data_IF_602291974120
#
_entry.id   IF_602291974120
#
_cell.length_a   1.000
_cell.length_b   1.000
_cell.length_c   1.000
_cell.angle_alpha   90.00
_cell.angle_beta   90.00
_cell.angle_gamma   90.00
#
_symmetry.space_group_name_H-M   'P 1'
#
loop_
_entity.id
_entity.type
_entity.pdbx_description
1 polymer ?
#
# COMPACT_ATOMS: atom_id res chain seq x y z
N UNK A 1 26.24 -12.18 -20.90
CA UNK A 1 25.87 -11.91 -20.23
C UNK A 1 24.39 -12.42 -19.33
N UNK A 2 24.82 -13.27 -18.56
CA UNK A 2 24.08 -13.95 -17.79
C UNK A 2 22.20 -13.08 -17.69
N UNK A 3 21.14 -13.62 -18.28
CA UNK A 3 19.89 -12.39 -17.65
C UNK A 3 18.95 -13.22 -16.68
N UNK A 4 19.97 -12.39 -15.73
CA UNK A 4 18.83 -13.45 -14.21
C UNK A 4 16.95 -12.73 -14.19
N UNK A 5 16.34 -14.18 -14.24
CA UNK A 5 15.25 -14.11 -14.27
C UNK A 5 14.66 -12.85 -13.04
N UNK A 6 13.50 -11.98 -13.78
CA UNK A 6 12.86 -11.15 -13.00
C UNK A 6 11.91 -12.18 -11.89
N UNK A 7 12.73 -11.86 -10.41
CA UNK A 7 12.11 -12.76 -9.12
C UNK A 7 10.18 -12.49 -9.58
N UNK A 8 9.72 -13.28 -8.92
CA UNK A 8 8.34 -13.13 -8.66
C UNK A 8 8.10 -12.31 -7.22
N UNK A 9 8.84 -12.90 -6.49
CA UNK A 9 8.76 -12.02 -4.85
C UNK A 9 7.82 -10.59 -4.51
N UNK A 10 8.00 -9.59 -5.83
CA UNK A 10 7.52 -8.43 -5.79
C UNK A 10 6.07 -8.73 -5.69
N UNK A 11 5.99 -9.26 -6.95
CA UNK A 11 4.52 -9.83 -7.17
C UNK A 11 3.70 -10.17 -6.24
N UNK A 12 4.44 -11.87 -5.75
CA UNK A 12 3.64 -12.45 -4.78
C UNK A 12 3.35 -11.33 -3.29
N UNK A 13 4.37 -10.35 -2.84
CA UNK A 13 4.59 -9.27 -1.93
C UNK A 13 3.47 -8.60 -2.11
N UNK A 14 3.02 -7.90 -3.23
CA UNK A 14 2.07 -7.22 -4.04
C UNK A 14 0.69 -7.51 -3.93
N UNK A 15 0.44 -8.97 -4.27
CA UNK A 15 -0.92 -9.65 -4.63
C UNK A 15 -1.18 -9.75 -2.41
N UNK A 16 -0.64 -9.91 -2.12
CA UNK A 16 -0.63 -10.47 -0.53
C UNK A 16 -0.99 -8.81 0.21
N UNK A 17 -0.35 -8.06 -0.01
CA UNK A 17 -0.54 -7.22 0.60
C UNK A 17 -1.52 -6.13 0.02
N UNK A 18 -2.17 -6.06 -1.34
CA UNK A 18 -3.36 -5.77 -1.49
C UNK A 18 -4.69 -6.18 -1.33
N UNK A 19 -4.32 -7.87 -1.09
CA UNK A 19 -5.56 -8.40 -0.50
C UNK A 19 -5.79 -8.04 1.13
N UNK A 20 -4.53 -8.10 1.65
CA UNK A 20 -4.65 -7.34 3.48
C UNK A 20 -5.28 -6.14 3.49
N UNK A 21 -4.60 -5.35 2.05
CA UNK A 21 -4.47 -3.36 2.19
C UNK A 21 -6.33 -3.20 1.75
N UNK A 22 -7.14 -4.39 1.45
CA UNK A 22 -8.71 -3.90 1.28
C UNK A 22 -9.23 -4.08 3.21
N UNK A 23 -9.52 -5.10 3.68
CA UNK A 23 -9.97 -4.88 4.77
C UNK A 23 -9.37 -4.10 5.92
N UNK A 24 -7.83 -3.81 5.54
CA UNK A 24 -6.74 -3.04 5.90
C UNK A 24 -7.83 -1.25 6.32
N UNK A 25 -8.19 -0.87 4.69
CA UNK A 25 -8.76 0.30 4.46
C UNK A 25 -9.99 1.07 5.05
N UNK A 26 -10.78 -0.52 5.54
CA UNK A 26 -12.02 -0.60 5.80
C UNK A 26 -11.61 -0.57 7.68
N UNK A 27 -10.91 -1.16 8.24
CA UNK A 27 -10.59 -0.94 9.31
C UNK A 27 -10.28 0.21 9.85
N UNK A 28 -8.88 1.00 8.71
CA UNK A 28 -8.38 2.52 9.12
C UNK A 28 -9.77 3.38 8.78
N UNK A 29 -11.01 3.41 8.02
CA UNK A 29 -11.77 4.61 8.22
C UNK A 29 -12.58 4.66 9.34
N UNK A 30 -12.80 3.11 10.19
CA UNK A 30 -13.42 3.13 11.33
C UNK A 30 -12.66 3.25 12.26
N UNK A 31 -11.37 3.33 12.14
CA UNK A 31 -10.62 3.57 13.81
C UNK A 31 -10.26 5.11 13.53
N UNK A 32 -9.85 5.50 12.18
CA UNK A 32 -9.94 7.04 12.20
C UNK A 32 -11.51 7.74 12.49
N UNK A 33 -12.61 7.07 12.15
CA UNK A 33 -13.77 8.06 12.40
C UNK A 33 -13.85 7.77 14.26
N UNK A 34 -13.91 6.71 14.96
CA UNK A 34 -13.20 6.68 16.33
C UNK A 34 -12.59 7.46 16.99
N UNK A 35 -11.78 7.68 16.65
CA UNK A 35 -10.25 8.16 17.01
C UNK A 35 -10.28 10.13 17.17
N UNK A 36 -11.25 10.21 16.08
CA UNK A 36 -12.21 11.73 15.60
C UNK A 36 -13.01 12.16 16.23
N UNK A 37 -13.64 10.91 16.81
CA UNK A 37 -14.74 11.38 17.89
C UNK A 37 -14.21 11.84 19.39
N UNK A 38 -12.74 11.20 19.99
CA UNK A 38 -12.59 11.72 21.10
C UNK A 38 -11.87 13.35 20.94
N UNK A 39 -11.84 14.18 19.92
CA UNK A 39 -10.54 15.26 19.75
C UNK A 39 -11.74 16.00 20.35
N UNK A 40 -11.02 16.67 20.69
CA UNK A 40 -11.89 18.34 21.52
C UNK A 40 -12.69 19.26 19.95
N UNK A 41 -13.80 19.29 20.63
CA UNK A 41 -14.81 20.09 19.56
C UNK A 41 -14.68 19.21 18.46
N UNK A 42 -14.57 17.64 18.29
CA UNK A 42 -15.36 16.68 17.22
C UNK A 42 -17.14 17.18 16.87
N UNK A 43 -17.79 17.04 15.53
CA UNK A 43 -18.83 17.13 15.13
C UNK A 43 -18.63 15.67 14.52
N UNK A 44 -19.85 15.42 14.62
CA UNK A 44 -20.69 14.05 13.76
C UNK A 44 -20.14 14.30 12.00
N UNK A 45 -20.47 15.69 11.84
CA UNK A 45 -19.84 15.41 10.14
C UNK A 45 -17.55 15.39 10.23
N UNK A 46 -16.84 15.84 11.27
CA UNK A 46 -15.75 15.85 11.04
C UNK A 46 -15.30 14.44 11.08
N UNK A 47 -16.13 13.75 12.27
CA UNK A 47 -15.72 12.32 12.28
C UNK A 47 -15.69 11.63 11.32
N UNK A 48 -17.31 11.60 10.71
CA UNK A 48 -17.52 10.77 9.18
C UNK A 48 -16.22 11.28 8.28
N UNK A 49 -15.89 12.50 7.94
CA UNK A 49 -14.88 13.08 6.76
C UNK A 49 -13.58 12.41 6.82
N UNK A 50 -13.10 12.17 8.53
CA UNK A 50 -11.47 11.37 8.42
C UNK A 50 -12.16 10.06 8.52
N UNK A 51 -13.16 9.57 8.73
CA UNK A 51 -13.40 8.24 8.54
C UNK A 51 -12.95 8.04 6.86
N UNK A 52 -13.46 8.97 5.86
CA UNK A 52 -13.83 8.75 4.98
C UNK A 52 -12.07 9.05 3.76
N UNK A 53 -11.82 9.78 4.26
CA UNK A 53 -9.94 10.32 4.39
C UNK A 53 -9.42 9.19 4.43
N UNK A 54 -10.16 8.47 5.30
CA UNK A 54 -8.54 7.51 6.06
C UNK A 54 -8.49 5.97 4.93
N UNK A 55 -10.27 5.91 5.03
CA UNK A 55 -10.90 4.69 4.38
C UNK A 55 -10.06 4.94 2.59
N UNK A 56 -10.35 5.71 1.80
CA UNK A 56 -9.89 5.95 0.56
C UNK A 56 -8.55 5.93 0.42
N UNK A 57 -8.10 6.67 1.21
CA UNK A 57 -6.51 6.65 1.62
C UNK A 57 -5.85 5.18 1.31
N UNK A 58 -6.43 4.22 2.36
CA UNK A 58 -6.03 3.33 2.47
C UNK A 58 -6.52 2.26 0.96
N UNK A 59 -7.40 2.56 0.44
CA UNK A 59 -8.01 1.96 -0.66
C UNK A 59 -7.04 1.97 -1.64
N UNK A 60 -7.32 3.61 -2.08
CA UNK A 60 -5.92 4.14 -3.16
C UNK A 60 -4.56 2.63 -3.09
N UNK A 61 -3.79 3.38 -1.87
CA UNK A 61 -2.48 2.53 -1.27
C UNK A 61 -2.69 1.47 -1.91
N UNK A 62 -3.77 0.31 -1.36
CA UNK A 62 -3.72 -1.33 -1.98
C UNK A 62 -3.99 -1.69 -3.16
N UNK A 63 -5.25 -0.57 -4.23
CA UNK A 63 -5.08 -0.78 -5.45
C UNK A 63 -3.74 -0.24 -6.44
N UNK A 64 -3.03 0.81 -5.95
CA UNK A 64 -1.79 0.98 -6.27
C UNK A 64 -0.87 0.07 -6.09
N UNK A 65 -0.76 -0.47 -5.06
CA UNK A 65 -0.21 -1.69 -5.09
C UNK A 65 0.08 -2.95 -5.21
N UNK A 66 -1.14 -3.23 -5.31
CA UNK A 66 -1.62 -4.63 -6.09
C UNK A 66 -1.51 -4.10 -7.79
N UNK A 67 -1.59 -3.02 -8.52
CA UNK A 67 -1.37 -2.74 -9.93
C UNK A 67 -0.13 -2.57 -10.30
N UNK A 68 0.79 -2.27 -9.52
CA UNK A 68 1.79 -1.97 -9.37
C UNK A 68 3.06 -3.45 -9.43
N UNK A 69 2.43 -4.18 -8.28
CA UNK A 69 3.14 -6.00 -8.15
C UNK A 69 2.61 -6.55 -9.60
N UNK A 70 1.52 -6.58 -10.83
CA UNK A 70 1.53 -6.80 -11.56
C UNK A 70 1.89 -6.43 -13.20
N UNK A 71 2.27 -4.95 -12.74
CA UNK A 71 3.20 -4.32 -14.06
C UNK A 71 4.39 -3.92 -14.08
N UNK A 72 4.69 -4.46 -12.69
CA UNK A 72 6.57 -4.50 -12.36
C UNK A 72 7.26 -5.72 -13.04
N UNK A 73 6.95 -6.31 -14.19
CA UNK A 73 7.69 -6.88 -15.00
C UNK A 73 7.36 -6.36 -16.16
N UNK A 74 7.09 -5.02 -16.86
CA UNK A 74 7.15 -4.04 -17.60
C UNK A 74 8.43 -3.02 -17.65
N UNK A 75 8.26 -2.27 -16.28
CA UNK A 75 8.88 -1.49 -15.98
C UNK A 75 9.54 -1.92 -14.47
N UNK A 76 10.48 -2.59 -14.04
CA UNK A 76 10.96 -2.63 -12.59
C UNK A 76 11.19 -1.65 -11.93
N UNK A 77 11.69 -0.54 -12.09
CA UNK A 77 12.08 0.72 -11.79
C UNK A 77 10.96 1.50 -11.63
N UNK A 78 10.02 1.58 -12.64
CA UNK A 78 8.87 2.76 -12.36
C UNK A 78 7.49 2.11 -11.32
N UNK A 79 7.12 0.81 -11.53
CA UNK A 79 6.63 0.44 -10.69
C UNK A 79 7.04 -0.06 -9.27
N UNK A 80 8.40 -0.39 -9.16
CA UNK A 80 8.76 -0.34 -8.11
C UNK A 80 8.83 0.53 -6.93
N UNK A 81 9.02 2.02 -7.48
CA UNK A 81 9.22 3.50 -7.08
C UNK A 81 7.59 3.43 -6.56
N UNK A 82 5.83 3.47 -7.33
CA UNK A 82 4.62 3.25 -7.23
C UNK A 82 4.34 2.05 -5.91
N UNK A 83 5.16 0.92 -5.98
CA UNK A 83 4.82 -0.09 -4.92
C UNK A 83 5.49 0.63 -3.39
N UNK A 84 6.76 1.28 -3.82
CA UNK A 84 6.72 1.90 -2.19
C UNK A 84 6.12 2.81 -2.04
N UNK A 85 5.70 4.00 -2.99
CA UNK A 85 4.55 4.39 -2.86
C UNK A 85 3.40 4.53 -1.74
N UNK A 86 2.79 3.40 -2.61
CA UNK A 86 1.89 2.97 -1.96
C UNK A 86 1.97 2.12 -0.01
N UNK A 87 3.17 1.49 0.06
CA UNK A 87 3.27 1.45 1.50
C UNK A 87 3.86 2.46 2.16
N UNK A 88 4.13 4.24 2.05
CA UNK A 88 4.39 4.93 2.50
C UNK A 88 2.97 5.39 2.30
N UNK A 89 2.09 5.41 1.70
CA UNK A 89 0.43 5.82 2.21
C UNK A 89 0.03 4.88 2.67
N UNK A 90 0.26 3.81 2.84
CA UNK A 90 -0.66 2.25 3.73
C UNK A 90 0.43 3.02 5.11
N UNK A 91 1.44 2.97 5.01
CA UNK A 91 2.02 4.06 6.68
C UNK A 91 1.27 5.26 7.18
N UNK A 92 0.83 6.16 5.88
CA UNK A 92 0.28 6.83 6.55
C UNK A 92 -0.83 6.80 7.79
N UNK A 93 -1.30 5.86 7.23
CA UNK A 93 -3.45 4.47 7.75
C UNK A 93 -2.63 4.49 9.42
N UNK A 94 -1.26 4.04 9.63
CA UNK A 94 -0.27 3.46 11.05
C UNK A 94 -0.88 4.69 11.93
N UNK A 95 -1.31 5.97 12.04
CA UNK A 95 -1.80 6.78 13.01
C UNK A 95 -2.93 5.91 12.98
N UNK A 96 -4.16 5.42 12.71
CA UNK A 96 -5.34 4.91 13.25
C UNK A 96 -5.36 3.92 14.02
N UNK A 97 -3.86 3.42 14.72
CA UNK A 97 -3.20 1.91 15.25
C UNK A 97 -3.95 0.77 14.85
N UNK A 98 -3.93 0.64 13.49
CA UNK A 98 -4.04 -0.13 12.33
C UNK A 98 -3.27 -1.26 12.21
N UNK A 99 -3.09 -2.36 12.82
CA UNK A 99 -1.94 -3.61 12.39
C UNK A 99 -2.10 -4.06 11.48
N UNK A 100 -2.91 -4.24 10.65
CA UNK A 100 -3.15 -4.98 9.52
C UNK A 100 -2.49 -3.62 8.27
N UNK A 101 -2.92 -2.62 8.35
CA UNK A 101 -2.15 -1.55 7.42
C UNK A 101 -0.64 -1.83 7.74
N UNK A 102 -0.16 -1.68 8.86
CA UNK A 102 1.50 -2.29 9.65
C UNK A 102 2.05 -3.26 8.48
N UNK A 103 1.47 -4.25 8.18
CA UNK A 103 1.67 -5.74 7.45
C UNK A 103 1.65 -5.01 5.84
N UNK A 104 0.73 -4.64 5.47
CA UNK A 104 0.24 -4.38 4.27
C UNK A 104 1.77 -3.37 4.06
N UNK A 105 2.07 -1.96 4.83
CA UNK A 105 3.04 -1.35 4.86
C UNK A 105 4.52 -2.09 4.74
N UNK A 106 4.91 -3.04 5.30
CA UNK A 106 5.98 -4.09 5.05
C UNK A 106 5.89 -4.52 3.80
N UNK A 107 4.73 -5.15 3.19
CA UNK A 107 4.76 -6.17 2.09
C UNK A 107 4.97 -5.19 1.16
N UNK A 108 4.59 -3.69 0.65
CA UNK A 108 4.80 -3.29 -0.36
C UNK A 108 5.99 -2.35 0.28
N UNK A 109 7.13 -1.94 1.05
CA UNK A 109 8.27 -1.71 0.85
C UNK A 109 9.01 -2.83 0.99
N UNK A 110 9.05 -4.09 0.89
CA UNK A 110 9.87 -5.11 0.74
C UNK A 110 9.88 -5.37 -0.52
N UNK A 111 8.80 -5.41 -1.47
CA UNK A 111 8.27 -5.65 -2.23
C UNK A 111 8.69 -4.46 -3.64
N UNK A 112 8.37 -3.53 -3.26
CA UNK A 112 9.63 -2.21 -3.86
C UNK A 112 10.61 -2.13 -3.72
N UNK A 113 11.30 -2.52 -2.91
CA UNK A 113 12.88 -2.38 -2.94
C UNK A 113 13.33 -3.47 -3.83
N UNK A 114 12.68 -5.07 -3.67
CA UNK A 114 13.27 -6.04 -4.35
C UNK A 114 13.01 -5.39 -6.04
N UNK A 115 11.27 -4.58 -6.39
CA UNK A 115 11.56 -4.44 -7.98
C UNK A 115 12.30 -3.58 -8.43
N UNK A 116 12.41 -2.44 -7.04
CA UNK A 116 13.45 -1.45 -7.37
C UNK A 116 15.20 -1.83 -8.20
N UNK A 117 15.44 -3.32 -7.40
CA UNK A 117 16.72 -3.97 -7.61
C UNK A 117 16.71 -5.28 -8.84
N UNK A 118 15.90 -5.27 -9.28
CA UNK A 118 15.28 -5.77 -10.66
C UNK A 118 16.09 -4.86 -11.99
N UNK A 119 16.40 -5.95 -12.78
CA UNK A 119 17.14 -5.11 -14.11
C UNK A 119 15.97 -5.40 -14.95
N UNK A 120 15.73 -4.09 -16.09
CA UNK A 120 15.03 -4.09 -17.03
C UNK A 120 15.45 -5.39 -18.00
N UNK A 121 14.24 -5.94 -18.31
CA UNK A 121 14.45 -6.73 -19.50
C UNK A 121 14.69 -6.12 -20.66
N UNK A 122 15.99 -6.61 -21.16
CA UNK A 122 16.84 -6.27 -22.64
C UNK A 122 15.67 -7.05 -23.41
N UNK A 123 14.75 -6.17 -24.06
CA UNK A 123 14.13 -6.81 -25.40
C UNK A 123 15.18 -7.01 -26.60
N UNK A 124 15.42 -8.36 -26.52
CA UNK A 124 16.42 -8.11 -27.20
C UNK A 124 15.41 -8.54 -29.15
#
# INVERSE_FOLDING_TARGET
>A
MEQKPISNAPMILGIIGGILGLPAAICSGACAAGLSTLADGATSQSSQDAGNVFMWLGLIAAIVGLASAFLYKKNPKGWGAMMLLAGILSGITLVTFNFLSFVVCILFLIGGVIALTQKKPSVA
#
